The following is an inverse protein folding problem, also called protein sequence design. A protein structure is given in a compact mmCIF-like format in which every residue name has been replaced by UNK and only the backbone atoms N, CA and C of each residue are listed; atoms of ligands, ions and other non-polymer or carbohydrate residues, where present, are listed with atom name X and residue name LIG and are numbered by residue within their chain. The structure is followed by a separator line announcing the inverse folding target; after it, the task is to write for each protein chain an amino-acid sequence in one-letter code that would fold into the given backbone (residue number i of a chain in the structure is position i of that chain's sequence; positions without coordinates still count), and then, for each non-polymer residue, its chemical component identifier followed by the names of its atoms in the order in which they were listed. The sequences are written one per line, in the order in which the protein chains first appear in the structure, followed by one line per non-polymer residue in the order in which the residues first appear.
data_IF_401718287625
#
_entry.id   IF_401718287625
#
_cell.length_a   1.000
_cell.length_b   1.000
_cell.length_c   1.000
_cell.angle_alpha   90.00
_cell.angle_beta   90.00
_cell.angle_gamma   90.00
#
_symmetry.space_group_name_H-M   'P 1'
#
loop_
_entity.id
_entity.type
_entity.pdbx_description
1 polymer ?
#
# COMPACT_ATOMS: atom_id res chain seq x y z
N UNK A 1 -3.09 40.87 5.58
CA UNK A 1 -3.24 41.91 4.28
C UNK A 1 -3.13 43.53 5.43
N UNK A 2 -2.15 44.52 4.60
CA UNK A 2 -2.04 45.66 5.06
C UNK A 2 -2.48 46.22 4.47
N UNK A 3 -2.95 47.77 4.44
CA UNK A 3 -2.96 48.80 4.04
C UNK A 3 -2.01 50.06 4.36
N UNK A 4 -1.38 50.31 3.55
CA UNK A 4 -0.49 51.98 3.51
C UNK A 4 -1.07 53.40 3.25
N UNK A 5 -1.44 54.10 3.73
CA UNK A 5 -2.09 55.08 3.11
C UNK A 5 -1.12 56.30 3.17
N UNK A 6 -0.95 56.91 2.15
CA UNK A 6 -0.32 58.23 1.71
C UNK A 6 -1.17 59.27 1.72
N UNK A 7 -0.91 60.70 2.03
CA UNK A 7 -1.63 61.23 2.40
C UNK A 7 -0.95 62.30 2.18
N UNK A 8 -0.79 63.52 1.02
CA UNK A 8 -0.17 64.57 0.49
C UNK A 8 -1.40 65.52 0.74
N UNK A 9 -1.16 67.20 1.19
CA UNK A 9 -2.12 67.97 1.79
C UNK A 9 -1.20 69.35 0.19
N UNK A 10 -1.94 69.78 -0.52
CA UNK A 10 -1.83 71.22 -1.59
C UNK A 10 -3.24 72.09 -1.24
N UNK A 11 -2.58 73.25 -0.49
CA UNK A 11 -3.28 74.15 -0.17
C UNK A 11 -4.37 73.58 0.14
N UNK A 12 -4.74 73.68 1.44
CA UNK A 12 -6.04 72.94 2.50
C UNK A 12 -6.38 72.11 1.63
N UNK A 13 -6.14 71.14 1.06
CA UNK A 13 -7.20 70.18 0.45
C UNK A 13 -5.59 68.77 0.67
N UNK A 14 -6.84 67.60 0.72
CA UNK A 14 -5.99 66.72 1.20
C UNK A 14 -6.28 65.26 0.19
N UNK A 15 -5.53 64.53 -0.74
CA UNK A 15 -5.41 63.71 -1.22
C UNK A 15 -4.65 62.28 -0.63
N UNK A 16 -5.34 61.47 -0.73
CA UNK A 16 -4.95 59.95 -0.01
C UNK A 16 -5.09 59.07 -1.37
N UNK A 17 -3.85 58.13 -1.02
CA UNK A 17 -3.93 57.06 -2.01
C UNK A 17 -3.38 55.57 -1.03
N UNK A 18 -4.16 54.52 -1.45
CA UNK A 18 -3.87 53.47 -0.83
C UNK A 18 -3.49 51.85 -1.40
N UNK A 19 -2.27 51.61 -0.89
CA UNK A 19 -1.50 50.38 -1.26
C UNK A 19 -2.02 49.30 -0.49
N UNK A 20 -2.54 48.15 -1.14
CA UNK A 20 -2.94 46.70 -0.63
C UNK A 20 -1.62 45.90 -0.75
N UNK A 21 -1.40 45.64 0.28
CA UNK A 21 0.00 44.60 0.26
C UNK A 21 -0.84 43.33 0.94
N UNK A 22 -0.56 42.49 0.37
CA UNK A 22 -0.35 41.56 0.39
C UNK A 22 0.36 40.33 1.28
N UNK A 23 0.61 39.83 2.45
CA UNK A 23 1.76 38.92 2.61
C UNK A 23 1.33 37.76 2.63
N UNK A 24 2.37 37.14 2.18
CA UNK A 24 2.05 35.71 1.71
C UNK A 24 2.81 34.80 2.60
N UNK A 25 2.31 33.94 3.12
CA UNK A 25 2.76 32.79 3.72
C UNK A 25 3.64 31.87 3.20
N UNK A 26 4.30 30.70 3.91
CA UNK A 26 5.76 30.32 3.14
C UNK A 26 5.46 28.92 4.19
N UNK A 27 5.87 28.33 3.00
CA UNK A 27 5.93 27.04 4.06
C UNK A 27 6.63 26.48 5.05
N UNK A 28 5.84 26.55 5.88
CA UNK A 28 6.99 26.28 7.45
C UNK A 28 7.26 24.94 7.98
N UNK A 29 6.30 23.93 7.41
CA UNK A 29 6.02 22.36 7.53
C UNK A 29 5.50 21.80 6.32
N UNK A 30 6.03 20.37 5.86
CA UNK A 30 5.26 19.84 5.27
C UNK A 30 5.25 18.16 5.72
N UNK A 31 4.22 17.91 5.63
CA UNK A 31 3.67 16.15 6.20
C UNK A 31 2.70 15.51 5.68
N UNK A 32 2.33 14.31 6.09
CA UNK A 32 0.98 13.28 5.57
C UNK A 32 0.12 13.71 6.60
N UNK A 33 -0.90 12.86 6.86
CA UNK A 33 -2.20 12.52 7.57
C UNK A 33 -1.86 11.67 7.79
N UNK A 34 -1.46 10.70 7.33
CA UNK A 34 -0.99 9.27 7.38
C UNK A 34 0.21 8.70 7.46
N UNK A 35 0.93 7.90 8.48
CA UNK A 35 2.38 7.46 8.55
C UNK A 35 2.86 6.46 7.19
N UNK A 36 1.56 5.37 7.21
CA UNK A 36 1.81 4.54 6.14
C UNK A 36 0.62 4.46 5.09
N UNK A 37 0.79 3.66 4.15
CA UNK A 37 0.16 2.98 2.97
C UNK A 37 -0.16 2.14 2.93
N UNK A 38 -1.29 1.09 2.44
CA UNK A 38 -1.06 -0.39 2.08
C UNK A 38 -1.82 -0.40 0.25
N UNK A 39 -0.87 -0.73 -0.65
CA UNK A 39 -1.79 -0.78 -1.76
C UNK A 39 -1.46 -2.62 -2.31
N UNK A 40 -2.11 -2.87 -3.13
CA UNK A 40 -2.27 -4.46 -3.64
C UNK A 40 -1.31 -3.51 -5.19
N UNK A 41 -0.08 -4.80 -5.88
CA UNK A 41 0.25 -4.57 -7.09
C UNK A 41 -0.65 -4.23 -8.22
N UNK A 42 0.04 -3.02 -8.88
CA UNK A 42 -0.76 -2.44 -10.46
C UNK A 42 -2.13 -1.47 -9.28
N UNK A 43 -2.22 -0.77 -8.42
CA UNK A 43 -3.26 -0.17 -7.75
C UNK A 43 -2.34 1.40 -7.52
N UNK A 44 -3.30 1.94 -7.82
CA UNK A 44 -3.16 3.48 -7.47
C UNK A 44 -3.86 4.49 -6.75
N UNK A 45 -2.72 5.41 -6.25
CA UNK A 45 -3.36 6.42 -4.89
C UNK A 45 -3.13 7.42 -5.08
N UNK A 46 -3.62 8.46 -4.78
CA UNK A 46 -3.53 10.03 -4.73
C UNK A 46 -2.78 10.48 -3.16
N UNK A 47 -1.24 10.41 -3.34
CA UNK A 47 -1.01 11.08 -2.25
C UNK A 47 -1.16 12.46 -1.91
N UNK A 48 -1.66 12.89 -3.00
CA UNK A 48 -1.20 14.58 -2.84
C UNK A 48 -2.38 15.45 -1.97
N UNK A 49 -3.77 14.73 -2.35
CA UNK A 49 -4.70 14.56 -1.23
C UNK A 49 -4.23 14.41 0.30
N UNK A 50 -3.29 13.72 0.54
CA UNK A 50 -2.70 13.55 2.03
C UNK A 50 -1.84 14.18 2.83
N UNK A 51 -1.29 15.48 1.92
CA UNK A 51 -0.28 16.37 1.90
C UNK A 51 -0.83 17.35 3.00
N UNK A 52 -0.24 17.32 4.63
CA UNK A 52 -0.41 18.64 5.63
C UNK A 52 0.30 19.54 5.50
N UNK A 53 -0.20 20.39 5.11
CA UNK A 53 0.60 22.28 5.61
C UNK A 53 1.06 22.43 6.76
N UNK A 54 1.76 23.13 7.05
CA UNK A 54 2.13 24.44 8.19
C UNK A 54 0.98 23.19 9.24
N UNK A 55 1.27 22.05 9.74
CA UNK A 55 0.64 21.38 10.39
C UNK A 55 -0.67 21.96 10.61
N UNK A 56 -1.24 22.06 9.39
CA UNK A 56 -2.69 22.30 9.74
C UNK A 56 -2.96 23.69 10.02
N UNK A 57 -2.20 24.22 10.39
CA UNK A 57 -2.32 26.14 10.94
C UNK A 57 -3.07 26.99 9.67
N UNK A 58 -2.24 27.07 8.58
CA UNK A 58 -2.13 27.92 7.70
C UNK A 58 -1.91 27.13 6.32
N UNK A 59 -2.91 27.91 4.93
CA UNK A 59 -1.91 27.57 3.92
C UNK A 59 -1.20 27.95 2.94
N UNK A 60 0.48 27.87 2.75
CA UNK A 60 1.16 28.38 2.08
C UNK A 60 0.81 28.69 0.96
N UNK A 61 1.09 29.85 0.39
CA UNK A 61 0.94 30.52 -0.82
C UNK A 61 1.42 29.58 -2.50
N UNK A 62 2.76 29.06 -2.00
CA UNK A 62 3.16 28.37 -2.89
C UNK A 62 2.86 26.63 -2.44
N UNK A 63 2.87 25.95 -2.98
CA UNK A 63 2.61 24.69 -2.83
C UNK A 63 2.51 23.58 -3.82
N UNK A 64 3.78 24.01 -4.37
CA UNK A 64 4.46 23.02 -5.39
C UNK A 64 5.48 22.22 -4.46
N UNK A 65 5.02 20.84 -5.12
CA UNK A 65 6.01 19.71 -4.40
C UNK A 65 6.68 18.54 -5.59
N UNK A 66 7.90 18.60 -5.43
CA UNK A 66 8.75 17.59 -6.01
C UNK A 66 8.52 16.19 -5.20
N UNK A 67 8.15 15.08 -6.32
CA UNK A 67 7.61 13.54 -5.44
C UNK A 67 9.10 12.89 -6.04
N UNK A 68 9.56 12.16 -5.34
CA UNK A 68 10.68 10.75 -5.77
C UNK A 68 10.20 9.58 -5.13
N UNK A 69 10.59 8.64 -5.53
CA UNK A 69 10.03 7.28 -4.72
C UNK A 69 11.59 6.64 -4.32
N UNK A 70 11.65 6.23 -3.00
CA UNK A 70 12.88 5.19 -2.65
C UNK A 70 13.37 4.34 -3.05
N UNK A 71 12.19 3.21 -3.63
CA UNK A 71 12.65 2.77 -5.09
C UNK A 71 11.16 1.96 -5.56
N UNK A 72 11.56 2.35 -6.79
CA UNK A 72 10.84 2.34 -7.70
C UNK A 72 10.07 1.04 -8.13
N UNK A 73 11.28 0.39 -7.91
CA UNK A 73 10.81 -1.32 -7.91
C UNK A 73 9.70 -1.60 -7.38
N UNK A 74 9.21 -0.95 -6.05
CA UNK A 74 8.43 -1.41 -5.38
C UNK A 74 7.53 -0.49 -5.69
N UNK A 75 7.49 0.99 -6.23
CA UNK A 75 6.28 1.99 -6.29
C UNK A 75 7.32 3.14 -6.85
N UNK A 76 6.25 3.66 -7.76
CA UNK A 76 6.23 5.11 -8.66
C UNK A 76 5.62 5.92 -8.56
N UNK A 77 5.79 6.88 -8.16
CA UNK A 77 5.32 8.43 -8.32
C UNK A 77 5.28 9.68 -9.00
N UNK A 78 4.27 10.06 -9.63
CA UNK A 78 3.93 10.87 -10.56
C UNK A 78 4.32 12.13 -10.13
N UNK A 79 4.93 13.41 -10.94
CA UNK A 79 5.16 14.56 -10.94
C UNK A 79 3.58 15.44 -10.03
N UNK A 80 2.59 14.78 -9.97
CA UNK A 80 1.32 15.09 -9.37
C UNK A 80 1.08 14.39 -7.91
N UNK A 81 1.57 13.33 -7.97
CA UNK A 81 2.02 12.89 -6.38
C UNK A 81 0.70 11.68 -6.36
N UNK A 82 -0.01 11.11 -7.92
CA UNK A 82 -0.02 9.79 -7.83
C UNK A 82 0.92 8.66 -7.66
N UNK A 83 0.76 8.02 -6.62
CA UNK A 83 1.19 6.39 -6.49
C UNK A 83 1.18 5.32 -7.01
N UNK A 84 2.14 4.46 -7.73
CA UNK A 84 1.31 3.28 -8.67
C UNK A 84 1.99 2.04 -7.85
N UNK A 85 1.36 1.18 -7.11
CA UNK A 85 2.39 0.01 -6.57
C UNK A 85 2.61 -1.11 -7.41
N UNK A 86 4.18 -1.33 -7.48
CA UNK A 86 4.71 -1.97 -8.85
C UNK A 86 5.20 -3.22 -8.37
N UNK A 87 5.41 -3.59 -7.61
CA UNK A 87 5.45 -5.40 -6.86
C UNK A 87 5.66 -5.17 -5.56
N UNK A 88 5.44 -6.19 -4.66
CA UNK A 88 5.16 -7.04 -3.19
C UNK A 88 6.12 -6.30 -2.54
N UNK A 89 6.57 -5.51 -1.54
CA UNK A 89 7.67 -4.73 -0.48
C UNK A 89 7.54 -3.46 -0.03
N UNK A 90 8.23 -2.88 0.59
CA UNK A 90 8.39 -1.64 0.99
C UNK A 90 9.02 -0.66 0.94
N UNK A 91 8.25 0.94 0.68
CA UNK A 91 9.51 1.64 -0.41
C UNK A 91 8.84 3.17 0.90
N UNK A 92 9.29 3.98 1.16
CA UNK A 92 9.43 5.37 0.70
C UNK A 92 8.57 6.47 -0.35
N UNK A 93 8.12 6.81 -0.07
CA UNK A 93 7.49 8.21 -1.38
C UNK A 93 7.60 9.60 -0.05
N UNK A 94 8.65 10.35 -1.32
CA UNK A 94 8.78 11.78 -0.60
C UNK A 94 8.38 12.61 -1.11
N UNK A 95 7.72 13.65 -0.66
CA UNK A 95 6.98 14.73 -0.97
C UNK A 95 8.16 16.54 -0.52
N UNK A 96 8.89 17.08 -1.74
CA UNK A 96 9.53 17.94 -1.19
C UNK A 96 8.71 19.42 -1.54
N UNK A 97 9.26 20.09 -1.10
CA UNK A 97 8.58 21.40 -0.53
C UNK A 97 9.53 22.50 -1.50
N UNK A 98 9.30 23.27 -2.26
CA UNK A 98 10.28 24.53 -2.80
C UNK A 98 11.09 25.17 -2.34
N UNK A 99 11.10 24.90 -1.03
CA UNK A 99 11.87 25.19 0.08
C UNK A 99 13.02 24.54 0.77
N UNK A 100 12.76 23.21 0.04
CA UNK A 100 13.36 21.65 0.37
C UNK A 100 13.40 21.22 1.67
N UNK A 101 11.82 21.85 2.33
CA UNK A 101 11.04 20.88 3.16
C UNK A 101 10.53 19.65 2.73
N UNK A 102 11.00 18.57 3.84
CA UNK A 102 10.38 16.85 3.00
C UNK A 102 9.55 16.37 4.23
N UNK A 103 8.70 15.84 3.53
CA UNK A 103 7.89 14.72 4.04
C UNK A 103 8.11 13.54 3.16
N UNK A 104 7.49 12.43 4.21
CA UNK A 104 7.65 10.74 3.60
C UNK A 104 6.71 9.97 4.71
N UNK A 105 6.39 9.10 2.90
CA UNK A 105 5.14 8.21 4.11
C UNK A 105 5.44 6.38 3.41
N UNK A 106 5.32 6.02 4.21
CA UNK A 106 5.75 4.27 4.07
C UNK A 106 4.50 4.07 3.00
N UNK A 107 5.01 3.44 1.98
CA UNK A 107 3.90 2.62 1.08
C UNK A 107 4.43 1.03 1.38
N UNK A 108 3.32 0.28 1.55
CA UNK A 108 3.43 -1.03 1.41
C UNK A 108 2.87 -1.76 0.64
N UNK A 109 3.30 -2.02 -0.06
CA UNK A 109 2.95 -2.87 -1.74
C UNK A 109 2.60 -4.78 -1.51
N UNK A 110 1.63 -5.07 -1.48
CA UNK A 110 1.09 -6.49 -1.16
C UNK A 110 0.42 -7.08 -2.61
N UNK A 111 0.47 -8.63 -3.03
CA UNK A 111 0.00 -9.09 -3.98
C UNK A 111 -1.12 -10.30 -3.54
N UNK A 112 -2.15 -10.21 -4.25
CA UNK A 112 -3.57 -10.95 -3.76
C UNK A 112 -3.05 -12.52 -4.49
N UNK A 113 -3.77 -13.66 -4.08
CA UNK A 113 -3.69 -14.98 -4.36
C UNK A 113 -4.60 -15.25 -6.09
N UNK A 114 -3.99 -15.24 -6.65
CA UNK A 114 -5.06 -15.63 -8.22
C UNK A 114 -4.54 -17.08 -8.14
N UNK A 115 -4.56 -17.86 -7.25
CA UNK A 115 -4.44 -19.81 -7.55
C UNK A 115 -3.77 -20.16 -6.70
N UNK A 116 -4.06 -21.67 -6.44
CA UNK A 116 -2.82 -22.26 -5.95
C UNK A 116 -2.46 -23.26 -6.88
N UNK A 117 -0.80 -23.38 -6.18
CA UNK A 117 -0.11 -25.00 -6.96
C UNK A 117 0.26 -25.36 -6.06
N UNK A 118 -0.08 -27.44 -6.10
CA UNK A 118 0.59 -28.10 -5.70
C UNK A 118 1.78 -29.05 -6.16
N UNK A 119 2.48 -29.37 -5.47
CA UNK A 119 3.95 -30.15 -5.45
C UNK A 119 3.62 -31.26 -6.66
N UNK A 120 2.87 -32.24 -6.69
CA UNK A 120 2.22 -33.33 -7.55
C UNK A 120 0.64 -32.75 -7.37
N UNK A 121 -0.20 -33.97 -8.28
CA UNK A 121 -1.65 -34.06 -8.78
C UNK A 121 -2.09 -35.65 -8.33
N UNK A 122 -1.00 -36.30 -8.20
CA UNK A 122 -1.73 -37.40 -7.69
C UNK A 122 -0.56 -38.19 -6.66
N UNK A 123 -0.64 -39.54 -5.82
CA UNK A 123 -0.32 -40.36 -5.31
C UNK A 123 -0.22 -41.49 -5.33
N UNK A 124 0.61 -42.30 -5.41
CA UNK A 124 0.04 -43.85 -5.75
C UNK A 124 1.18 -44.37 -4.09
N UNK A 125 0.58 -44.64 -3.09
CA UNK A 125 0.96 -45.47 -2.01
C UNK A 125 0.30 -46.34 -1.58
N UNK A 126 1.21 -47.02 -0.65
CA UNK A 126 0.80 -48.40 0.15
C UNK A 126 0.05 -48.29 1.24
N UNK A 127 -0.78 -48.98 1.80
CA UNK A 127 -1.11 -48.97 3.01
C UNK A 127 -0.07 -48.79 4.15
N UNK A 128 0.21 -47.85 4.57
CA UNK A 128 0.99 -47.27 5.58
C UNK A 128 2.37 -46.39 5.56
N UNK A 129 2.28 -46.52 3.96
CA UNK A 129 2.90 -45.33 3.32
C UNK A 129 2.78 -43.90 3.66
N UNK A 130 3.98 -43.40 3.79
CA UNK A 130 3.99 -41.41 3.76
C UNK A 130 4.79 -41.03 2.53
N UNK A 131 3.62 -40.04 2.70
CA UNK A 131 4.51 -38.84 1.38
C UNK A 131 4.08 -37.37 1.64
N UNK A 132 5.25 -36.33 0.96
CA UNK A 132 4.54 -34.98 1.31
C UNK A 132 4.06 -34.51 0.35
N UNK A 133 2.74 -32.98 0.36
CA UNK A 133 2.39 -32.81 -0.46
C UNK A 133 2.16 -30.87 0.19
N UNK A 134 3.01 -30.31 -1.16
CA UNK A 134 3.44 -29.01 -0.78
C UNK A 134 2.09 -28.21 -1.30
N UNK A 135 1.83 -26.87 -0.92
CA UNK A 135 1.00 -25.65 -1.80
C UNK A 135 1.91 -24.86 -2.00
N UNK A 136 1.78 -24.22 -2.99
CA UNK A 136 2.12 -22.49 -3.43
C UNK A 136 1.40 -21.94 -4.06
N UNK A 137 1.19 -20.63 -3.44
CA UNK A 137 0.23 -19.49 -3.88
C UNK A 137 0.72 -18.88 -5.00
N UNK A 138 -0.29 -18.42 -6.33
CA UNK A 138 0.48 -17.73 -7.17
C UNK A 138 -0.37 -16.83 -7.49
N UNK A 139 0.74 -15.79 -8.01
CA UNK A 139 1.85 -15.97 -7.67
C UNK A 139 2.64 -16.16 -6.59
N UNK A 140 3.57 -16.80 -6.60
CA UNK A 140 4.92 -17.27 -5.13
C UNK A 140 5.09 -16.10 -4.34
N UNK A 141 4.94 -15.14 -4.64
CA UNK A 141 5.03 -13.32 -4.02
C UNK A 141 3.98 -12.82 -2.96
N UNK A 142 2.69 -14.19 -3.48
CA UNK A 142 1.12 -13.71 -3.07
C UNK A 142 1.34 -13.54 -0.97
N UNK A 143 0.86 -12.39 -0.87
CA UNK A 143 0.64 -12.23 0.64
C UNK A 143 -0.51 -12.80 1.18
N UNK A 144 -0.06 -14.21 1.80
CA UNK A 144 -0.78 -15.55 2.32
C UNK A 144 -1.12 -15.22 3.91
N UNK A 145 -2.42 -15.64 4.33
CA UNK A 145 -2.74 -16.31 5.62
C UNK A 145 -2.28 -17.37 6.19
N UNK A 146 -2.41 -18.55 5.77
CA UNK A 146 -2.22 -19.73 6.00
C UNK A 146 -2.33 -20.60 4.86
N UNK A 147 -1.92 -21.59 4.97
CA UNK A 147 -2.25 -22.92 4.16
C UNK A 147 -2.71 -24.09 5.03
N UNK A 148 -3.99 -24.56 4.50
CA UNK A 148 -4.23 -26.00 5.29
C UNK A 148 -4.91 -26.78 4.38
N UNK A 149 -4.71 -28.28 4.94
CA UNK A 149 -4.61 -29.22 4.67
C UNK A 149 -5.89 -30.11 4.86
N UNK A 150 -6.59 -30.97 4.16
CA UNK A 150 -7.54 -31.80 4.32
C UNK A 150 -8.08 -32.94 3.58
N UNK A 151 -8.38 -34.02 4.47
CA UNK A 151 -8.55 -35.27 3.47
C UNK A 151 -10.27 -35.44 2.95
N UNK A 152 -10.40 -36.12 2.02
CA UNK A 152 -12.15 -36.11 1.36
C UNK A 152 -12.89 -37.46 2.36
N UNK A 153 -11.48 -38.39 2.87
CA UNK A 153 -11.88 -39.25 3.00
C UNK A 153 -10.11 -39.94 3.86
N UNK A 154 -10.42 -39.77 5.51
CA UNK A 154 -9.39 -40.02 6.53
C UNK A 154 -9.61 -41.73 6.65
N UNK A 155 -10.57 -42.51 6.29
CA UNK A 155 -10.35 -44.03 6.48
C UNK A 155 -9.02 -44.26 5.25
N UNK A 156 -9.17 -43.91 4.06
CA UNK A 156 -8.23 -43.69 3.08
C UNK A 156 -6.96 -43.49 3.24
N UNK A 157 -6.66 -42.20 3.35
CA UNK A 157 -6.05 -41.51 3.78
C UNK A 157 -6.19 -40.35 4.90
N UNK A 158 -4.98 -39.91 5.40
CA UNK A 158 -4.67 -39.01 6.07
C UNK A 158 -3.91 -37.65 6.02
N UNK A 159 -4.02 -36.53 6.01
CA UNK A 159 -2.93 -35.30 6.30
C UNK A 159 -2.92 -34.29 7.33
N UNK A 160 -1.38 -34.43 7.48
CA UNK A 160 -1.34 -33.13 8.65
C UNK A 160 -1.07 -32.08 8.32
N UNK A 161 -1.21 -31.38 9.06
CA UNK A 161 -0.90 -29.67 8.82
C UNK A 161 0.24 -29.17 8.16
N UNK A 162 1.04 -30.20 8.09
CA UNK A 162 2.55 -29.43 7.04
C UNK A 162 2.25 -30.34 6.03
N UNK A 163 1.27 -31.25 5.82
CA UNK A 163 0.63 -31.65 4.17
C UNK A 163 1.69 -32.99 4.31
N UNK A 164 1.95 -33.85 5.27
CA UNK A 164 2.34 -34.90 5.24
C UNK A 164 1.08 -36.13 5.10
N UNK A 165 0.88 -36.59 4.14
CA UNK A 165 0.12 -37.54 3.66
C UNK A 165 0.37 -39.22 4.23
N UNK A 166 -0.40 -39.72 4.76
CA UNK A 166 -0.38 -40.99 5.03
C UNK A 166 -1.70 -42.48 4.87
N UNK A 167 -1.35 -42.96 3.90
CA UNK A 167 -1.88 -44.04 3.53
C UNK A 167 -2.55 -44.95 4.29
N UNK A 168 -3.80 -45.13 4.75
CA UNK A 168 -4.42 -45.62 5.63
C UNK A 168 -5.20 -46.91 5.12
N UNK A 169 -6.13 -47.11 4.38
CA UNK A 169 -6.44 -48.49 4.00
C UNK A 169 -6.40 -48.37 2.29
N UNK A 170 -6.62 -49.43 1.77
CA UNK A 170 -6.47 -49.51 -0.26
C UNK A 170 -8.15 -48.54 -0.47
N UNK A 171 -7.76 -47.90 -1.41
CA UNK A 171 -8.87 -46.70 -1.61
C UNK A 171 -8.64 -45.73 -2.74
N UNK A 172 -9.24 -44.82 -3.07
CA UNK A 172 -9.13 -43.43 -3.63
C UNK A 172 -9.55 -42.32 -2.67
N UNK A 173 -8.91 -41.21 -2.57
CA UNK A 173 -9.59 -40.07 -1.95
C UNK A 173 -8.72 -39.03 -2.20
N UNK A 174 -9.74 -37.38 -2.36
CA UNK A 174 -9.00 -36.28 -2.46
C UNK A 174 -8.44 -35.88 -1.38
N UNK A 175 -6.88 -35.25 -1.11
CA UNK A 175 -6.65 -34.39 -0.40
C UNK A 175 -6.51 -33.27 -0.49
N UNK A 176 -7.03 -31.80 0.19
CA UNK A 176 -7.04 -30.47 -0.69
C UNK A 176 -6.45 -29.89 0.06
N UNK A 177 -5.58 -28.80 -0.55
CA UNK A 177 -4.87 -27.69 -0.35
C UNK A 177 -6.05 -26.92 -0.32
N UNK A 178 -5.85 -25.72 1.17
CA UNK A 178 -6.80 -24.32 1.09
C UNK A 178 -5.78 -23.00 1.06
N UNK A 179 -5.73 -22.56 0.21
CA UNK A 179 -4.83 -21.19 1.23
C UNK A 179 -5.67 -20.36 1.54
N UNK A 180 -5.95 -19.30 2.40
CA UNK A 180 -6.30 -18.27 3.31
C UNK A 180 -5.60 -17.04 2.95
N UNK A 181 -5.78 -16.08 2.41
CA UNK A 181 -5.61 -14.58 2.41
C UNK A 181 -6.72 -13.07 2.88
N UNK A 182 -6.23 -12.11 3.11
CA UNK A 182 -7.14 -10.95 3.47
C UNK A 182 -7.25 -10.37 1.79
N UNK A 183 -8.29 -9.96 1.77
CA UNK A 183 -8.52 -9.20 0.30
C UNK A 183 -7.91 -8.07 0.05
N UNK A 184 -8.41 -6.63 -0.69
CA UNK A 184 -7.71 -5.41 -0.82
C UNK A 184 -8.22 -4.77 0.27
N UNK A 185 -9.53 -5.10 0.70
CA UNK A 185 -10.24 -4.31 1.35
C UNK A 185 -9.49 -4.82 2.98
N UNK A 186 -8.17 -5.27 3.44
CA UNK A 186 -8.12 -5.59 4.30
C UNK A 186 -8.75 -5.96 5.24
N UNK A 187 -9.71 -6.50 5.31
CA UNK A 187 -10.93 -7.16 6.03
C UNK A 187 -11.56 -8.28 5.79
N UNK A 188 -11.69 -8.67 4.49
CA UNK A 188 -12.09 -9.81 4.00
C UNK A 188 -11.66 -10.73 4.16
N UNK A 189 -11.52 -11.81 4.38
CA UNK A 189 -11.10 -13.23 3.91
C UNK A 189 -11.25 -14.27 2.91
N UNK A 190 -10.44 -14.55 2.10
CA UNK A 190 -10.44 -15.49 1.11
C UNK A 190 -9.91 -16.44 1.02
N UNK A 191 -10.82 -17.78 0.46
CA UNK A 191 -9.55 -19.13 -0.26
C UNK A 191 -9.78 -19.16 -1.20
N UNK A 192 -8.94 -20.78 -1.62
CA UNK A 192 -8.93 -21.09 -2.78
C UNK A 192 -7.97 -22.77 -2.79
#
# INVERSE_FOLDING_TARGET
KFIITGTATIKSKSVSAQLIVNALQDVESVGFTEASKTLYTGRTDDLASLIKWNDGKSDPYNKELTWTSGDESVATVSSTGIVKAVAPGKTYIYATAYNGLKAKIEIVVKQTVTGIELSQTSYELWEGQTDFISATPKPATANIKSITYSSDDEKIATVDTEGKIKAVKGGSTYIKATITWTDEDGKTEKTV
#
